data_IF_791292206949
#
_entry.id   IF_791292206949
#
_cell.length_a   1.000
_cell.length_b   1.000
_cell.length_c   1.000
_cell.angle_alpha   90.00
_cell.angle_beta   90.00
_cell.angle_gamma   90.00
#
_symmetry.space_group_name_H-M   'P 1'
#
loop_
_entity.id
_entity.type
_entity.pdbx_description
1 polymer ?
#
# COMPACT_ATOMS: atom_id res chain seq x y z
N UNK A 1 10.56 14.90 -16.63
CA UNK A 1 10.38 13.46 -15.89
C UNK A 1 11.22 12.13 -16.36
N UNK A 2 11.78 11.69 -15.37
CA UNK A 2 12.96 10.46 -15.77
C UNK A 2 11.87 9.40 -16.56
N UNK A 3 12.97 9.03 -17.82
CA UNK A 3 12.29 8.15 -18.77
C UNK A 3 13.19 6.79 -17.81
N UNK A 4 12.04 5.77 -18.36
CA UNK A 4 12.60 4.89 -17.88
C UNK A 4 13.71 4.37 -19.03
N UNK A 5 14.58 3.51 -18.96
CA UNK A 5 16.07 3.25 -19.75
C UNK A 5 15.74 2.01 -20.28
N UNK A 6 14.91 2.21 -21.51
CA UNK A 6 14.53 0.84 -22.25
C UNK A 6 14.58 0.95 -23.88
N UNK A 7 14.94 -0.39 -24.24
CA UNK A 7 15.14 -0.34 -25.50
C UNK A 7 13.49 0.19 -26.58
N UNK A 8 13.94 1.02 -27.47
CA UNK A 8 12.09 1.23 -28.24
C UNK A 8 11.80 0.17 -29.19
N UNK A 9 11.06 -0.50 -28.88
CA UNK A 9 11.23 -2.06 -29.67
C UNK A 9 9.16 -2.28 -29.87
N UNK A 10 8.74 -2.32 -30.44
CA UNK A 10 7.14 -3.01 -30.59
C UNK A 10 6.87 -3.60 -29.26
N UNK A 11 7.73 -4.66 -28.77
CA UNK A 11 7.27 -5.57 -28.10
C UNK A 11 7.38 -4.67 -26.44
N UNK A 12 8.48 -3.87 -26.22
CA UNK A 12 8.71 -3.25 -24.70
C UNK A 12 7.32 -1.86 -24.97
N UNK A 13 6.73 -1.69 -25.83
CA UNK A 13 5.71 -0.98 -25.88
C UNK A 13 4.66 -1.50 -25.79
N UNK A 14 4.38 -3.03 -26.04
CA UNK A 14 3.30 -3.83 -25.75
C UNK A 14 3.12 -4.10 -23.89
N UNK A 15 4.29 -4.75 -23.36
CA UNK A 15 4.81 -5.05 -22.52
C UNK A 15 4.35 -3.74 -21.03
N UNK A 16 4.89 -2.53 -21.91
CA UNK A 16 4.64 -1.41 -20.77
C UNK A 16 3.30 -0.75 -20.79
N UNK A 17 2.35 -1.09 -21.55
CA UNK A 17 0.95 -1.14 -21.84
C UNK A 17 0.53 -1.23 -20.95
N UNK A 18 0.53 -3.00 -21.00
CA UNK A 18 0.46 -3.85 -20.23
C UNK A 18 0.15 -3.47 -18.56
N UNK A 19 2.03 -2.78 -18.64
CA UNK A 19 2.00 -2.62 -17.04
C UNK A 19 1.42 -1.07 -16.84
N UNK A 20 1.52 -0.36 -17.62
CA UNK A 20 -0.16 1.12 -17.37
C UNK A 20 -1.21 0.65 -16.74
N UNK A 21 -1.69 -0.16 -17.50
CA UNK A 21 -3.01 -0.60 -17.72
C UNK A 21 -2.97 -1.78 -15.65
N UNK A 22 -2.54 -2.32 -15.73
CA UNK A 22 -1.81 -3.08 -14.04
C UNK A 22 -2.06 -2.02 -13.26
N UNK A 23 -0.84 -1.01 -13.65
CA UNK A 23 -0.67 -0.14 -12.30
C UNK A 23 -2.17 0.88 -12.43
N UNK A 24 -2.81 1.11 -12.89
CA UNK A 24 -3.99 1.97 -13.18
C UNK A 24 -5.14 1.27 -12.25
N UNK A 25 -5.21 0.16 -12.33
CA UNK A 25 -6.09 -0.92 -11.77
C UNK A 25 -5.79 -1.28 -10.32
N UNK A 26 -4.78 -1.03 -9.97
CA UNK A 26 -3.70 -1.41 -8.99
C UNK A 26 -4.06 -0.07 -8.03
N UNK A 27 -3.60 0.95 -8.73
CA UNK A 27 -4.15 2.90 -8.20
C UNK A 27 -5.68 2.63 -7.28
N UNK A 28 -6.07 2.23 -8.42
CA UNK A 28 -7.49 2.50 -8.10
C UNK A 28 -8.13 1.19 -6.61
N UNK A 29 -7.92 0.29 -6.73
CA UNK A 29 -7.84 -0.64 -6.11
C UNK A 29 -7.03 -0.23 -4.38
N UNK A 30 -6.08 -0.02 -4.30
CA UNK A 30 -5.09 0.58 -3.35
C UNK A 30 -5.88 1.66 -2.69
N UNK A 31 -6.25 2.95 -3.85
CA UNK A 31 -6.89 3.88 -3.11
C UNK A 31 -8.44 3.79 -2.48
N UNK A 32 -9.57 3.02 -3.33
CA UNK A 32 -10.50 2.39 -2.67
C UNK A 32 -10.16 1.13 -1.50
N UNK A 33 -9.49 1.17 -1.15
CA UNK A 33 -8.98 0.04 0.50
C UNK A 33 -8.63 0.94 1.37
N UNK A 34 -7.55 2.19 1.04
CA UNK A 34 -7.25 2.71 2.00
C UNK A 34 -8.38 3.79 2.47
N UNK A 35 -9.43 4.39 1.36
CA UNK A 35 -10.53 4.92 1.70
C UNK A 35 -11.59 4.33 3.15
N UNK A 36 -11.31 2.76 2.72
CA UNK A 36 -12.15 1.92 3.60
C UNK A 36 -11.74 1.43 4.83
N UNK A 37 -9.71 1.80 4.78
CA UNK A 37 -9.44 1.46 6.13
C UNK A 37 -9.38 2.86 6.73
N UNK A 38 -9.48 3.96 5.97
CA UNK A 38 -9.71 5.37 6.77
C UNK A 38 -10.72 5.67 8.15
N UNK A 39 -12.34 4.95 7.03
CA UNK A 39 -13.13 4.84 7.66
C UNK A 39 -12.96 4.26 8.59
N UNK A 40 -12.87 2.54 9.14
CA UNK A 40 -12.87 2.09 9.77
C UNK A 40 -11.87 2.61 11.02
N UNK A 41 -10.68 2.80 10.98
CA UNK A 41 -9.73 3.59 11.79
C UNK A 41 -10.21 4.45 12.52
N UNK A 42 -11.43 5.76 11.63
CA UNK A 42 -12.39 6.99 12.15
C UNK A 42 -13.32 6.24 13.36
N UNK A 43 -13.76 5.14 12.65
CA UNK A 43 -14.85 4.42 14.07
C UNK A 43 -13.89 3.93 15.27
N UNK A 44 -12.63 3.57 14.86
CA UNK A 44 -12.14 3.08 16.19
C UNK A 44 -11.87 3.70 16.47
N UNK A 45 -10.74 5.31 16.54
CA UNK A 45 -10.70 6.16 16.68
C UNK A 45 -11.81 6.75 17.89
N UNK A 46 -13.15 6.63 17.48
CA UNK A 46 -13.98 7.54 18.04
C UNK A 46 -14.27 6.29 19.22
N UNK A 47 -14.49 4.90 18.85
CA UNK A 47 -14.47 4.32 19.94
C UNK A 47 -13.12 4.67 21.36
N UNK A 48 -12.27 4.26 21.13
CA UNK A 48 -11.00 4.54 22.41
C UNK A 48 -11.01 5.57 23.05
N UNK A 49 -11.52 7.21 22.25
CA UNK A 49 -12.11 8.14 22.91
C UNK A 49 -12.60 8.12 23.92
N UNK A 50 -13.85 7.16 23.78
CA UNK A 50 -15.04 7.25 24.37
C UNK A 50 -14.46 6.50 25.79
N UNK A 51 -13.87 4.96 25.12
CA UNK A 51 -13.60 4.30 26.65
C UNK A 51 -12.39 4.75 27.28
N UNK A 52 -11.40 5.48 26.63
CA UNK A 52 -10.33 6.80 27.35
C UNK A 52 -11.09 7.75 28.40
N UNK A 53 -11.83 8.23 28.07
CA UNK A 53 -12.46 8.98 28.99
C UNK A 53 -12.89 8.63 30.34
N UNK A 54 -14.16 7.31 29.96
CA UNK A 54 -14.58 7.05 30.70
C UNK A 54 -13.61 5.99 32.00
N UNK A 55 -12.50 5.26 31.36
CA UNK A 55 -11.31 4.90 32.25
C UNK A 55 -10.42 6.10 32.61
N UNK A 56 -10.39 7.21 32.27
CA UNK A 56 -9.73 8.05 32.53
C UNK A 56 -10.53 8.77 34.07
N UNK A 57 -11.85 8.66 34.02
CA UNK A 57 -13.08 9.16 35.07
C UNK A 57 -13.07 8.09 36.23
N UNK A 58 -12.70 6.83 35.76
CA UNK A 58 -12.78 6.22 36.82
C UNK A 58 -11.75 5.90 37.65
N UNK A 59 -10.63 5.64 36.64
CA UNK A 59 -8.88 6.38 37.52
C UNK A 59 -9.01 6.99 38.50
N UNK A 60 -9.70 8.45 38.06
CA UNK A 60 -9.71 9.50 39.10
C UNK A 60 -9.98 9.16 40.69
N UNK A 61 -11.23 8.66 40.32
CA UNK A 61 -12.13 8.18 41.33
C UNK A 61 -11.76 6.81 42.30
N UNK A 62 -10.97 5.50 41.37
CA UNK A 62 -10.09 5.19 42.60
C UNK A 62 -8.43 5.90 43.35
N UNK A 63 -8.08 6.76 42.74
CA UNK A 63 -7.04 7.01 43.08
C UNK A 63 -7.37 8.47 44.33
N UNK A 64 -8.68 8.94 44.23
CA UNK A 64 -9.38 9.00 45.19
C UNK A 64 -9.35 8.26 46.40
N UNK A 65 -9.99 7.34 46.42
CA UNK A 65 -10.31 6.31 46.95
C UNK A 65 -9.10 5.37 47.93
N UNK A 66 -7.77 5.43 46.82
CA UNK A 66 -6.05 5.32 47.36
C UNK A 66 -5.82 5.96 48.06
N UNK A 67 -5.82 7.82 47.99
CA UNK A 67 -5.30 8.92 48.92
C UNK A 67 -6.16 8.82 50.30
N UNK A 68 -7.58 8.60 50.15
CA UNK A 68 -7.86 8.16 51.41
C UNK A 68 -7.52 7.32 52.22
N UNK A 69 -7.33 5.93 51.64
CA UNK A 69 -6.77 4.98 52.38
C UNK A 69 -5.15 5.18 53.02
N UNK A 70 -4.18 5.52 52.07
CA UNK A 70 -3.13 5.88 52.36
C UNK A 70 -3.11 6.81 53.96
N UNK A 71 -3.67 7.97 53.35
CA UNK A 71 -4.15 8.78 54.99
C UNK A 71 -4.33 8.15 56.16
N UNK A 72 -5.45 7.44 56.03
CA UNK A 72 -6.03 6.19 57.09
C UNK A 72 -4.96 5.21 57.76
N UNK A 73 -3.83 5.14 56.48
CA UNK A 73 -3.16 3.81 57.05
C UNK A 73 -1.69 3.95 56.96
N UNK A 74 -0.52 3.36 57.92
CA UNK A 74 0.77 3.71 57.02
C UNK A 74 1.36 2.94 55.95
N UNK A 75 2.37 3.70 55.74
CA UNK A 75 2.94 3.58 54.57
C UNK A 75 3.43 2.19 54.75
N UNK A 76 3.93 1.77 55.63
CA UNK A 76 4.20 0.28 55.49
C UNK A 76 3.34 -0.55 55.56
N UNK A 77 2.37 -0.44 56.36
CA UNK A 77 0.83 -1.36 56.23
C UNK A 77 0.36 -1.26 54.80
N UNK A 78 0.52 0.14 54.25
CA UNK A 78 -0.32 -0.58 52.70
C UNK A 78 0.87 -1.06 51.88
N UNK A 79 2.04 -1.17 52.14
CA UNK A 79 3.17 -1.73 51.24
C UNK A 79 2.87 -3.36 51.78
N UNK A 80 3.01 -3.42 52.86
CA UNK A 80 2.93 -4.85 53.13
C UNK A 80 1.45 -5.69 52.71
N UNK A 81 0.20 -4.93 52.55
CA UNK A 81 -0.91 -5.55 51.97
C UNK A 81 -1.12 -5.68 50.50
N UNK A 82 -0.33 -4.52 50.11
CA UNK A 82 -0.35 -5.00 48.29
C UNK A 82 0.68 -6.05 47.72
N UNK A 83 1.93 -6.16 48.43
CA UNK A 83 3.15 -7.19 48.07
C UNK A 83 2.67 -8.19 47.39
N UNK A 84 1.84 -9.00 47.94
CA UNK A 84 1.09 -10.50 47.06
C UNK A 84 -0.07 -10.34 46.64
N UNK A 85 -0.24 -9.83 45.62
CA UNK A 85 -1.73 -9.81 44.50
C UNK A 85 -1.87 -11.99 44.91
N UNK A 86 -3.70 -11.96 45.08
CA UNK A 86 -4.04 -12.62 45.06
C UNK A 86 -4.77 -13.01 43.71
N UNK A 87 -5.16 -11.88 43.06
CA UNK A 87 -5.93 -12.61 41.47
C UNK A 87 -4.45 -12.47 40.68
N UNK A 88 -4.71 -12.94 39.82
CA UNK A 88 -3.41 -13.42 38.05
C UNK A 88 -4.48 -13.67 37.47
N UNK A 89 -4.16 -12.99 36.57
CA UNK A 89 -4.80 -12.83 34.80
C UNK A 89 -3.94 -13.30 34.10
N UNK A 90 -4.78 -14.57 33.28
CA UNK A 90 -4.06 -15.06 31.77
C UNK A 90 -4.47 -14.11 30.86
N UNK A 91 -3.94 -13.90 29.97
CA UNK A 91 -4.21 -13.23 28.82
C UNK A 91 -3.86 -14.38 27.52
N UNK A 92 -4.73 -14.40 26.85
CA UNK A 92 -4.46 -15.08 25.83
C UNK A 92 -4.71 -14.14 24.48
N UNK A 93 -3.95 -14.03 23.41
CA UNK A 93 -3.92 -13.14 22.68
C UNK A 93 -4.27 -14.35 21.08
N UNK A 94 -5.57 -13.89 20.96
CA UNK A 94 -6.12 -14.55 19.27
C UNK A 94 -5.29 -13.06 18.10
N UNK A 95 -6.32 -13.35 16.78
CA UNK A 95 -5.72 -12.40 15.98
C UNK A 95 -7.75 -12.63 14.92
N UNK A 96 -7.59 -11.20 14.80
CA UNK A 96 -8.69 -11.31 13.65
C UNK A 96 -8.27 -10.67 12.10
N UNK A 97 -8.42 -10.78 11.55
CA UNK A 97 -8.28 -10.26 10.26
C UNK A 97 -8.88 -9.28 9.74
N UNK A 98 -8.73 -7.84 10.25
CA UNK A 98 -9.81 -6.78 8.90
C UNK A 98 -8.84 -6.38 7.92
N UNK A 99 -9.68 -6.26 6.75
CA UNK A 99 -8.76 -5.70 5.33
C UNK A 99 -7.13 -6.21 5.19
N UNK A 100 -6.70 -6.80 5.37
CA UNK A 100 -5.36 -7.46 5.69
C UNK A 100 -4.38 -6.93 6.58
N UNK A 101 -5.16 -6.40 7.29
CA UNK A 101 -4.56 -5.86 8.90
C UNK A 101 -4.90 -7.04 9.94
N UNK A 102 -3.76 -7.56 10.65
CA UNK A 102 -4.28 -8.55 11.65
C UNK A 102 -4.45 -7.69 13.02
N UNK A 103 -5.46 -7.76 13.49
CA UNK A 103 -5.83 -7.39 15.05
C UNK A 103 -5.88 -8.19 15.76
N UNK A 104 -5.31 -7.92 16.98
CA UNK A 104 -5.06 -8.82 17.80
C UNK A 104 -6.58 -8.64 19.18
N UNK A 105 -7.14 -9.91 19.26
CA UNK A 105 -8.03 -10.10 20.09
C UNK A 105 -7.62 -10.59 21.76
N UNK A 106 -8.10 -9.61 22.24
CA UNK A 106 -7.65 -10.34 24.13
C UNK A 106 -8.88 -10.70 24.72
N UNK A 107 -8.68 -12.07 24.94
CA UNK A 107 -9.37 -12.95 25.49
C UNK A 107 -9.17 -12.90 27.49
N UNK A 108 -9.36 -12.70 28.43
CA UNK A 108 -8.65 -12.70 29.47
C UNK A 108 -9.43 -13.44 30.81
N UNK A 109 -8.97 -14.36 31.14
CA UNK A 109 -9.54 -15.28 32.63
C UNK A 109 -8.68 -14.82 33.84
N UNK A 110 -9.26 -14.32 34.55
CA UNK A 110 -9.04 -14.17 35.90
C UNK A 110 -9.13 -15.73 36.58
N UNK A 111 -7.69 -15.88 37.17
CA UNK A 111 -7.49 -16.63 38.10
C UNK A 111 -8.28 -16.96 39.63
N UNK A 112 -9.26 -16.64 40.06
CA UNK A 112 -9.79 -16.45 41.31
C UNK A 112 -10.74 -17.72 41.68
N UNK A 113 -10.46 -18.15 42.99
CA UNK A 113 -11.36 -19.61 43.31
C UNK A 113 -12.73 -18.91 43.38
N UNK A 114 -12.81 -17.84 43.87
CA UNK A 114 -14.16 -16.86 44.24
C UNK A 114 -13.88 -15.15 43.76
N UNK A 115 -15.43 -14.73 43.42
CA UNK A 115 -15.40 -13.11 43.34
C UNK A 115 -14.91 -12.29 44.32
N UNK A 116 -15.15 -13.09 45.73
CA UNK A 116 -14.71 -11.93 46.98
C UNK A 116 -13.40 -12.61 47.33
N UNK A 117 -12.60 -13.52 46.54
CA UNK A 117 -11.26 -13.46 47.08
C UNK A 117 -10.21 -12.87 46.19
N UNK A 118 -11.02 -11.25 46.37
CA UNK A 118 -9.78 -10.16 45.65
C UNK A 118 -8.62 -9.72 46.98
N UNK A 119 -8.89 -9.35 48.11
CA UNK A 119 -8.11 -9.01 48.98
C UNK A 119 -7.48 -10.02 49.21
N UNK A 120 -5.97 -9.47 48.94
CA UNK A 120 -4.63 -10.11 49.10
C UNK A 120 -4.70 -10.48 51.36
N UNK A 121 -5.13 -9.31 51.47
CA UNK A 121 -4.35 -9.17 53.16
C UNK A 121 -6.11 -9.34 54.08
N UNK A 122 -5.28 -9.34 55.70
CA UNK A 122 -6.03 -9.40 56.90
C UNK A 122 -7.09 -8.35 56.92
N UNK A 123 -7.79 -8.14 57.75
CA UNK A 123 -9.10 -7.42 58.15
C UNK A 123 -8.97 -6.48 59.41
N UNK A 124 -7.18 -6.91 60.11
CA UNK A 124 -6.96 -6.57 61.16
C UNK A 124 -6.30 -5.21 61.00
N UNK A 125 -5.74 -5.15 60.13
CA UNK A 125 -4.53 -4.09 60.20
C UNK A 125 -5.18 -2.92 58.84
N UNK A 126 -5.69 -3.15 57.86
CA UNK A 126 -6.07 -2.50 56.75
C UNK A 126 -7.83 -1.92 56.99
N UNK A 127 -8.09 -0.86 56.74
CA UNK A 127 -9.16 0.08 56.61
C UNK A 127 -9.99 0.27 55.44
N UNK A 128 -11.46 -0.07 54.81
CA UNK A 128 -12.06 -0.52 54.52
C UNK A 128 -12.44 0.42 53.14
N UNK A 129 -11.59 1.65 53.15
CA UNK A 129 -11.79 2.11 52.05
C UNK A 129 -10.44 1.90 51.15
N UNK A 130 -9.80 1.22 51.49
CA UNK A 130 -8.76 -0.03 50.53
C UNK A 130 -9.70 -1.27 50.09
N UNK A 131 -10.40 -1.68 50.67
CA UNK A 131 -10.82 -2.59 49.94
C UNK A 131 -12.48 -1.86 49.07
N UNK A 132 -12.61 -0.85 49.04
CA UNK A 132 -13.47 0.18 48.01
C UNK A 132 -12.45 0.36 47.00
N UNK A 133 -11.14 1.28 46.90
CA UNK A 133 -10.36 1.41 45.84
C UNK A 133 -9.57 -0.12 45.08
N UNK A 134 -9.71 -1.33 46.14
CA UNK A 134 -9.40 -2.19 45.35
C UNK A 134 -10.45 -2.82 43.82
N UNK A 135 -11.84 -3.34 44.77
CA UNK A 135 -13.06 -3.21 43.87
C UNK A 135 -12.89 -2.66 42.33
N UNK A 136 -12.76 -1.28 42.94
CA UNK A 136 -12.88 -0.35 42.03
C UNK A 136 -12.05 -0.16 41.08
N UNK A 137 -10.69 -0.50 41.24
CA UNK A 137 -9.89 -1.11 40.38
C UNK A 137 -10.06 -2.31 39.94
N UNK A 138 -10.63 -3.36 40.20
CA UNK A 138 -10.60 -4.50 39.52
C UNK A 138 -11.66 -4.34 38.08
N UNK A 139 -13.02 -3.43 38.35
CA UNK A 139 -13.74 -2.85 37.41
C UNK A 139 -12.70 -2.39 36.39
N UNK A 140 -11.93 -1.32 36.78
CA UNK A 140 -11.68 -0.05 35.62
C UNK A 140 -10.69 -0.94 35.06
N UNK A 141 -9.96 -2.35 35.61
CA UNK A 141 -8.93 -3.03 35.02
C UNK A 141 -9.44 -4.30 34.33
N UNK A 142 -10.75 -4.43 33.60
CA UNK A 142 -11.23 -5.15 32.73
C UNK A 142 -11.46 -3.92 31.59
N UNK A 143 -11.91 -2.55 31.74
CA UNK A 143 -11.90 -1.56 30.92
C UNK A 143 -10.60 -1.50 30.13
N UNK A 144 -9.81 -1.35 30.99
CA UNK A 144 -8.13 -0.81 30.75
C UNK A 144 -7.84 -2.00 29.65
N UNK A 145 -7.62 -3.58 29.70
CA UNK A 145 -7.64 -4.45 29.10
C UNK A 145 -8.68 -4.43 27.65
N UNK A 146 -9.29 -3.70 27.79
CA UNK A 146 -10.40 -3.64 26.37
C UNK A 146 -9.74 -2.30 25.91
N UNK A 147 -9.89 -1.36 26.79
CA UNK A 147 -9.14 0.22 25.74
C UNK A 147 -7.53 -0.37 25.12
N UNK A 148 -6.83 -0.77 25.67
CA UNK A 148 -5.30 -1.40 25.10
C UNK A 148 -5.68 -2.21 23.93
N UNK A 149 -6.73 -3.33 24.08
CA UNK A 149 -6.95 -3.81 22.69
C UNK A 149 -7.40 -2.67 21.26
N UNK A 150 -8.29 -2.44 21.89
CA UNK A 150 -8.98 -1.55 20.47
C UNK A 150 -7.36 0.18 20.04
N UNK A 151 -7.10 0.27 21.26
CA UNK A 151 -5.83 1.55 20.83
C UNK A 151 -5.10 0.72 19.81
N UNK A 152 -4.39 -0.99 20.32
CA UNK A 152 -3.36 -1.42 19.53
C UNK A 152 -3.64 -1.67 18.39
N UNK A 153 -5.41 -1.96 17.91
CA UNK A 153 -6.20 -2.25 16.41
C UNK A 153 -6.10 -0.79 16.00
N UNK A 154 -6.12 0.19 16.68
CA UNK A 154 -5.98 1.55 15.71
C UNK A 154 -4.35 1.76 15.35
N UNK A 155 -3.52 1.81 16.09
CA UNK A 155 -2.26 1.75 15.77
C UNK A 155 -1.91 1.10 14.56
N UNK A 156 -2.25 -0.64 14.34
CA UNK A 156 -2.04 -1.36 13.34
C UNK A 156 -2.89 -1.00 12.12
N UNK A 157 -3.70 -0.25 12.25
CA UNK A 157 -4.55 0.50 11.36
C UNK A 157 -3.83 1.69 10.51
N UNK A 158 -3.12 2.28 11.35
CA UNK A 158 -2.47 3.61 11.01
C UNK A 158 -1.34 3.38 9.94
N UNK A 159 -0.69 2.26 10.83
CA UNK A 159 0.33 2.03 10.13
C UNK A 159 0.13 1.56 8.79
N UNK A 160 -0.91 0.35 8.57
CA UNK A 160 -1.38 0.12 7.39
C UNK A 160 -1.96 1.25 6.23
N UNK A 161 -2.62 2.33 6.58
CA UNK A 161 -2.57 3.30 5.95
C UNK A 161 -1.65 4.05 5.60
N UNK A 162 -0.64 4.51 6.16
CA UNK A 162 0.10 5.24 5.99
C UNK A 162 1.22 4.31 4.89
N UNK A 163 1.40 2.92 5.03
CA UNK A 163 2.04 1.90 3.81
C UNK A 163 1.03 2.33 3.04
N UNK A 164 0.17 2.18 2.74
CA UNK A 164 -1.20 2.06 1.65
C UNK A 164 -0.67 3.41 0.84
N UNK A 165 -1.12 4.43 1.72
CA UNK A 165 -1.17 5.83 1.02
C UNK A 165 0.12 5.92 0.35
N UNK A 166 1.49 5.88 0.83
CA UNK A 166 3.01 5.58 0.02
C UNK A 166 3.04 4.97 -0.73
N UNK A 167 2.15 3.55 -0.96
CA UNK A 167 2.21 2.78 -2.29
C UNK A 167 1.30 3.71 -3.35
N UNK A 168 -0.10 4.38 -2.82
CA UNK A 168 -1.03 4.98 -3.76
C UNK A 168 -0.21 6.08 -4.26
N UNK A 169 0.79 6.87 -3.68
CA UNK A 169 1.24 7.93 -4.30
C UNK A 169 2.47 7.60 -5.12
N UNK A 170 3.43 6.60 -5.07
CA UNK A 170 4.49 6.09 -5.60
C UNK A 170 3.44 5.83 -7.05
N UNK A 171 2.50 4.91 -7.52
CA UNK A 171 1.82 4.72 -8.22
C UNK A 171 1.52 6.31 -9.32
N UNK A 172 1.15 6.72 -8.01
CA UNK A 172 0.25 8.13 -8.86
C UNK A 172 1.19 9.22 -9.74
N UNK A 173 2.32 9.36 -8.79
CA UNK A 173 3.25 10.32 -9.08
C UNK A 173 4.31 9.88 -9.47
N UNK A 174 4.60 8.28 -9.84
CA UNK A 174 6.22 7.89 -10.64
C UNK A 174 5.71 7.32 -11.34
N UNK A 175 4.87 6.10 -10.93
CA UNK A 175 5.07 5.18 -11.91
C UNK A 175 4.45 4.61 -12.99
N UNK A 176 3.12 5.85 -12.81
CA UNK A 176 2.18 6.30 -13.88
C UNK A 176 2.33 6.96 -14.70
N UNK A 177 3.15 7.81 -14.58
CA UNK A 177 3.61 9.17 -15.46
C UNK A 177 4.97 8.83 -15.88
N UNK A 178 5.84 8.24 -15.31
CA UNK A 178 7.05 7.88 -16.01
C UNK A 178 6.84 6.75 -17.04
N UNK A 179 5.87 6.27 -17.03
CA UNK A 179 5.70 4.45 -17.55
C UNK A 179 4.68 4.98 -19.15
N UNK A 180 3.86 6.33 -18.86
CA UNK A 180 3.06 6.54 -20.23
C UNK A 180 4.30 7.83 -21.02
N UNK A 181 5.19 8.36 -20.11
CA UNK A 181 6.17 9.25 -21.10
C UNK A 181 6.66 8.21 -21.27
N UNK A 182 7.48 6.93 -20.97
CA UNK A 182 8.36 6.12 -21.81
C UNK A 182 7.91 5.71 -22.82
N UNK A 183 6.37 5.18 -23.01
CA UNK A 183 5.21 4.71 -23.75
C UNK A 183 5.38 5.99 -25.37
N UNK A 184 5.04 7.17 -24.91
CA UNK A 184 5.14 7.96 -25.93
C UNK A 184 6.27 8.15 -26.64
N UNK A 185 7.65 8.37 -25.95
CA UNK A 185 8.89 8.60 -26.83
C UNK A 185 9.21 7.35 -26.97
N UNK A 186 8.35 6.01 -26.98
CA UNK A 186 9.11 5.05 -27.62
C UNK A 186 8.19 4.92 -28.83
N UNK A 187 6.47 5.45 -28.58
CA UNK A 187 5.62 5.61 -30.00
C UNK A 187 6.26 6.81 -30.65
N UNK A 188 7.08 7.53 -30.35
CA UNK A 188 7.95 8.42 -31.20
C UNK A 188 8.95 7.93 -32.07
N UNK A 189 9.77 7.13 -31.33
CA UNK A 189 10.97 6.66 -31.86
C UNK A 189 10.32 5.51 -33.03
N UNK A 190 9.35 4.87 -32.93
CA UNK A 190 9.06 3.77 -34.12
C UNK A 190 8.83 4.43 -35.20
N UNK A 191 7.76 5.20 -34.98
CA UNK A 191 7.15 6.38 -36.34
C UNK A 191 8.42 6.64 -37.03
N UNK A 192 9.28 7.66 -35.88
CA UNK A 192 10.56 8.01 -36.93
C UNK A 192 11.46 6.56 -37.74
N UNK A 193 11.47 5.51 -37.17
CA UNK A 193 12.23 4.39 -37.85
C UNK A 193 11.46 4.32 -38.73
N UNK A 194 9.74 3.68 -38.78
CA UNK A 194 8.95 3.69 -39.95
C UNK A 194 9.13 4.57 -40.92
N UNK A 195 8.86 5.91 -40.46
CA UNK A 195 8.94 7.12 -41.59
C UNK A 195 10.03 7.32 -42.55
N UNK A 196 11.49 6.81 -41.58
CA UNK A 196 12.72 6.81 -42.39
C UNK A 196 13.11 5.34 -43.50
N UNK A 197 12.14 3.70 -42.71
CA UNK A 197 12.51 3.16 -43.92
C UNK A 197 11.31 3.47 -45.14
N UNK A 198 10.27 4.05 -44.91
CA UNK A 198 9.35 4.50 -46.10
C UNK A 198 10.04 5.02 -47.17
N UNK A 199 11.34 6.35 -46.29
CA UNK A 199 11.76 7.23 -47.55
C UNK A 199 12.95 6.44 -48.03
N UNK A 200 13.36 5.43 -47.51
CA UNK A 200 14.17 4.55 -47.43
C UNK A 200 13.89 3.57 -49.16
N UNK A 201 12.70 3.19 -48.57
CA UNK A 201 12.20 1.92 -49.74
C UNK A 201 11.77 3.36 -50.82
N UNK A 202 11.14 4.42 -50.56
CA UNK A 202 10.59 5.17 -52.04
C UNK A 202 12.31 5.40 -52.64
N UNK A 203 12.87 5.87 -51.85
CA UNK A 203 14.27 5.84 -52.52
C UNK A 203 14.77 4.99 -53.70
N UNK A 204 14.99 3.70 -53.24
CA UNK A 204 15.18 2.87 -53.87
C UNK A 204 14.12 2.37 -55.02
N UNK A 205 13.21 2.91 -54.98
CA UNK A 205 11.73 2.18 -56.06
C UNK A 205 12.64 3.08 -57.36
N UNK A 206 12.90 4.62 -56.90
CA UNK A 206 13.15 5.78 -57.61
C UNK A 206 14.71 5.31 -58.69
N UNK A 207 15.22 4.71 -57.72
CA UNK A 207 16.52 4.12 -58.28
C UNK A 207 16.12 3.32 -59.28
N UNK A 208 15.74 2.14 -58.90
CA UNK A 208 15.12 0.85 -59.68
C UNK A 208 14.43 1.61 -61.04
N UNK A 209 13.66 1.85 -60.77
CA UNK A 209 12.66 2.57 -61.84
C UNK A 209 13.74 3.42 -63.03
N UNK A 210 14.43 4.41 -62.66
CA UNK A 210 15.85 4.97 -63.03
C UNK A 210 16.48 4.07 -64.03
N UNK A 211 16.89 3.10 -63.37
CA UNK A 211 17.83 1.94 -64.05
C UNK A 211 17.16 1.15 -65.05
N UNK A 212 15.71 1.00 -64.89
CA UNK A 212 14.89 0.13 -65.90
C UNK A 212 15.00 0.88 -67.21
N UNK A 213 14.36 2.20 -67.02
CA UNK A 213 13.99 3.19 -68.09
C UNK A 213 15.65 3.39 -68.73
N UNK A 214 16.52 3.76 -68.12
CA UNK A 214 17.89 3.76 -68.56
C UNK A 214 18.30 2.17 -69.72
N UNK A 215 18.19 1.41 -68.96
CA UNK A 215 17.88 0.07 -69.91
C UNK A 215 16.92 0.32 -71.31
N UNK A 216 16.16 0.18 -71.27
CA UNK A 216 15.06 0.32 -72.32
C UNK A 216 15.73 1.64 -73.43
N UNK A 217 15.77 2.78 -72.67
CA UNK A 217 16.69 3.55 -73.76
C UNK A 217 17.72 2.91 -74.36
N UNK A 218 18.80 2.28 -73.21
CA UNK A 218 19.91 1.62 -74.04
C UNK A 218 19.45 0.49 -75.14
N UNK A 219 18.53 -0.77 -75.10
CA UNK A 219 18.17 -1.31 -76.13
C UNK A 219 17.56 -0.75 -77.02
N UNK A 220 16.39 0.21 -76.83
CA UNK A 220 15.70 0.93 -77.80
C UNK A 220 16.93 1.74 -79.07
N UNK A 221 18.09 2.09 -78.39
CA UNK A 221 18.95 2.92 -79.20
C UNK A 221 19.53 1.60 -79.87
N UNK A 222 19.89 0.31 -79.16
CA UNK A 222 20.71 -0.99 -80.15
C UNK A 222 19.81 -1.36 -80.93
N UNK A 223 18.10 -1.30 -80.58
CA UNK A 223 17.19 -1.46 -81.93
C UNK A 223 17.37 -0.62 -82.77
N UNK A 224 17.49 0.95 -82.73
CA UNK A 224 17.64 1.82 -83.90
C UNK A 224 19.00 1.68 -84.44
N UNK A 225 20.22 1.00 -84.08
CA UNK A 225 21.41 0.88 -84.54
C UNK A 225 21.55 -0.32 -85.66
N UNK A 226 20.63 -1.34 -85.12
CA UNK A 226 20.65 -2.58 -86.18
C UNK A 226 19.63 -2.34 -87.25
N UNK A 227 18.61 -1.36 -87.07
CA UNK A 227 17.70 -1.23 -88.26
C UNK A 227 18.94 -0.22 -89.23
N UNK A 228 19.25 0.99 -88.83
CA UNK A 228 19.94 1.33 -89.61
C UNK A 228 20.84 0.86 -90.56
N UNK A 229 21.66 -0.43 -89.44
CA UNK A 229 22.76 -0.82 -90.42
C UNK A 229 22.51 -2.40 -91.58
N UNK A 230 21.44 -2.06 -91.11
CA UNK A 230 20.34 -3.06 -92.07
C UNK A 230 19.72 -2.42 -93.54
N UNK A 231 19.78 -1.19 -93.64
CA UNK A 231 19.48 -0.34 -94.79
C UNK A 231 20.18 -0.22 -95.94
N UNK A 232 21.28 -0.51 -96.25
CA UNK A 232 21.92 -0.72 -97.60
C UNK A 232 21.37 -1.85 -98.53
N UNK A 233 20.85 -1.42 -99.05
CA UNK A 233 20.19 -1.67 -100.52
C UNK A 233 21.52 -1.76 -101.33
N UNK A 234 22.22 -2.91 -101.71
CA UNK A 234 23.18 -2.87 -102.68
C UNK A 234 22.13 -2.22 -104.09
N UNK A 235 22.73 -0.91 -104.50
CA UNK A 235 22.86 -0.58 -106.16
C UNK A 235 23.07 -1.59 -106.98
N UNK A 236 22.12 -1.78 -107.60
CA UNK A 236 22.36 -3.39 -109.23
C UNK A 236 22.66 -1.97 -109.90
N UNK A 237 23.50 -2.28 -110.63
CA UNK A 237 24.05 -2.03 -112.08
C UNK A 237 23.31 -2.28 -112.73
#
# INVERSE_FOLDING_TARGET
MPKLNVNPTRMELTRLKGKLRTAQRGHKLLKDKRDELMKQFLETVREVRGLRAEVEEELMTVHGAFTVASALMSSEAMEQALIYPKQSVELTMGFQNIMSVNVPVYDFKTKTQSDSDIYPYGFAATSGELDTAVDALGKVFRKMLKLAQVEKSAQLMAEEIEKTRRRVNALEYVVIPNTQETIRYINMKLDENDRSTTIRLMKVKDMLLKDAIEEKKAENARAIKAFGDSGEVPAKA
#
